data_IF_554091338260
#
_entry.id   IF_554091338260
#
_cell.length_a   1.000
_cell.length_b   1.000
_cell.length_c   1.000
_cell.angle_alpha   90.00
_cell.angle_beta   90.00
_cell.angle_gamma   90.00
#
_symmetry.space_group_name_H-M   'P 1'
#
loop_
_entity.id
_entity.type
_entity.pdbx_description
1 polymer ?
#
# COMPACT_ATOMS: atom_id res chain seq x y z
N UNK A 1 12.52 -10.89 -1.85
CA UNK A 1 11.59 -11.28 -2.87
C UNK A 1 12.61 -12.58 -3.59
N UNK A 2 13.74 -12.60 -3.80
CA UNK A 2 14.56 -13.98 -3.47
C UNK A 2 15.08 -14.78 -2.43
N UNK A 3 14.90 -14.23 -1.60
CA UNK A 3 15.04 -14.43 -0.06
C UNK A 3 13.85 -15.59 0.42
N UNK A 4 12.36 -14.97 -0.27
CA UNK A 4 11.77 -15.40 -0.11
C UNK A 4 11.16 -16.59 -0.45
N UNK A 5 11.20 -16.60 -2.20
CA UNK A 5 11.00 -17.44 -3.24
C UNK A 5 12.14 -18.43 -3.14
N UNK A 6 13.09 -18.58 -2.11
CA UNK A 6 14.21 -19.64 -1.42
C UNK A 6 13.26 -20.71 -0.38
N UNK A 7 12.66 -19.33 0.91
CA UNK A 7 12.97 -20.07 2.12
C UNK A 7 11.36 -20.73 2.43
N UNK A 8 10.49 -19.67 1.44
CA UNK A 8 8.65 -19.73 1.52
C UNK A 8 8.05 -19.80 -0.24
N UNK A 9 8.41 -20.51 -0.95
CA UNK A 9 7.71 -19.38 -2.34
C UNK A 9 6.39 -19.40 -2.51
N UNK A 10 5.48 -20.41 -1.64
CA UNK A 10 4.23 -20.45 -1.59
C UNK A 10 3.43 -18.81 -1.09
N UNK A 11 4.60 -18.13 -0.09
CA UNK A 11 3.93 -16.81 0.23
C UNK A 11 3.18 -15.92 -0.56
N UNK A 12 2.10 -15.50 0.26
CA UNK A 12 1.45 -14.34 -0.48
C UNK A 12 2.03 -12.94 0.14
N UNK A 13 1.96 -12.20 -0.73
CA UNK A 13 2.96 -10.71 -0.66
C UNK A 13 2.10 -9.92 -0.44
N UNK A 14 2.79 -8.82 0.30
CA UNK A 14 2.15 -7.16 0.78
C UNK A 14 3.23 -6.40 0.19
N UNK A 15 2.82 -5.94 -0.77
CA UNK A 15 4.38 -4.47 -1.60
C UNK A 15 3.80 -3.17 -0.72
N UNK A 16 4.90 -3.05 0.01
CA UNK A 16 4.99 -1.76 0.30
C UNK A 16 5.08 -0.68 -0.35
N UNK A 17 4.37 0.98 -0.22
CA UNK A 17 4.59 1.73 -1.12
C UNK A 17 5.29 2.88 -0.07
N UNK A 18 5.96 3.86 -0.37
CA UNK A 18 6.94 4.66 0.30
C UNK A 18 6.20 5.58 -0.07
N UNK A 19 5.74 6.88 1.28
CA UNK A 19 4.55 7.62 0.81
C UNK A 19 5.69 8.96 0.84
N UNK A 20 5.71 9.87 0.24
CA UNK A 20 6.51 11.46 -0.08
C UNK A 20 6.27 12.16 1.31
N UNK A 21 5.36 11.84 2.18
CA UNK A 21 5.14 12.84 3.11
C UNK A 21 6.23 13.35 4.23
N UNK A 22 7.78 12.98 4.03
CA UNK A 22 9.11 12.77 5.16
C UNK A 22 9.84 13.66 4.49
N UNK A 23 10.11 14.87 4.85
CA UNK A 23 11.53 15.49 4.50
C UNK A 23 11.67 15.81 6.11
N UNK A 24 11.69 14.45 6.72
CA UNK A 24 12.73 15.00 8.26
C UNK A 24 13.90 14.32 8.22
N UNK A 25 14.80 14.83 7.98
CA UNK A 25 15.93 14.11 7.92
C UNK A 25 16.67 12.86 8.70
N UNK A 26 15.69 12.36 9.45
CA UNK A 26 16.11 10.92 10.24
C UNK A 26 15.68 9.79 10.64
N UNK A 27 14.30 10.28 9.39
CA UNK A 27 13.53 8.72 8.98
C UNK A 27 13.79 7.67 8.11
N UNK A 28 13.94 6.99 8.53
CA UNK A 28 14.31 5.33 7.43
C UNK A 28 13.09 5.41 7.08
N UNK A 29 12.90 5.38 5.48
CA UNK A 29 12.09 5.45 4.77
C UNK A 29 11.44 3.56 4.06
N UNK A 30 11.17 3.56 4.85
CA UNK A 30 10.06 1.94 4.31
C UNK A 30 9.26 1.95 3.01
N UNK A 31 10.11 1.37 2.37
CA UNK A 31 8.84 1.13 1.14
C UNK A 31 9.78 1.33 -0.30
N UNK A 32 8.77 1.40 -1.37
CA UNK A 32 9.27 1.34 -2.74
C UNK A 32 8.36 2.76 -3.50
N UNK A 33 9.29 3.38 -3.99
CA UNK A 33 8.66 4.32 -5.13
C UNK A 33 8.29 3.41 -5.88
N UNK A 34 6.81 4.04 -6.90
CA UNK A 34 5.86 3.37 -7.65
C UNK A 34 7.09 2.83 -9.08
N UNK A 35 8.29 2.97 -9.28
CA UNK A 35 8.80 2.53 -10.35
C UNK A 35 9.42 1.45 -9.52
N UNK A 36 9.78 1.46 -8.09
CA UNK A 36 10.00 0.47 -7.66
C UNK A 36 9.54 -0.83 -7.12
N UNK A 37 8.18 -0.67 -7.02
CA UNK A 37 7.13 -1.37 -6.97
C UNK A 37 7.21 -2.58 -8.32
N UNK A 38 7.00 -1.78 -9.20
CA UNK A 38 6.89 -1.90 -10.95
C UNK A 38 8.09 -3.36 -10.98
N UNK A 39 9.12 -2.69 -10.79
CA UNK A 39 10.45 -3.22 -10.84
C UNK A 39 10.13 -4.66 -9.81
N UNK A 40 9.24 -4.81 -8.71
CA UNK A 40 9.27 -5.96 -7.84
C UNK A 40 8.08 -6.55 -8.16
N UNK A 41 7.20 -5.93 -8.78
CA UNK A 41 5.86 -7.28 -9.36
C UNK A 41 6.90 -7.90 -10.22
N UNK A 42 7.51 -7.76 -11.34
CA UNK A 42 8.14 -7.99 -12.53
C UNK A 42 8.93 -9.02 -11.80
N UNK A 43 10.13 -8.64 -10.75
CA UNK A 43 10.57 -9.69 -10.17
C UNK A 43 9.78 -10.82 -9.58
N UNK A 44 8.98 -10.73 -9.18
CA UNK A 44 7.72 -11.28 -8.37
C UNK A 44 7.36 -12.64 -8.97
N UNK A 45 6.89 -12.19 -10.76
CA UNK A 45 6.85 -12.93 -11.76
C UNK A 45 7.49 -13.99 -12.03
N UNK A 46 8.85 -13.65 -12.36
CA UNK A 46 9.79 -13.97 -12.69
C UNK A 46 9.97 -15.33 -11.70
N UNK A 47 10.25 -14.89 -10.75
CA UNK A 47 10.44 -15.89 -9.39
C UNK A 47 9.19 -16.65 -9.44
N UNK A 48 8.33 -16.51 -9.52
CA UNK A 48 6.79 -17.35 -9.48
C UNK A 48 6.31 -16.97 -8.14
N UNK A 49 6.90 -15.63 -7.41
CA UNK A 49 6.04 -15.53 -6.18
C UNK A 49 5.48 -14.46 -6.27
N UNK A 50 3.77 -15.05 -5.10
CA UNK A 50 2.85 -14.31 -5.47
C UNK A 50 2.68 -13.25 -4.74
N UNK A 51 2.14 -12.37 -5.50
CA UNK A 51 1.77 -10.79 -4.59
C UNK A 51 0.36 -10.61 -4.66
N UNK A 52 -0.20 -10.68 -3.22
CA UNK A 52 -1.59 -10.89 -3.09
C UNK A 52 -2.46 -9.27 -2.95
N UNK A 53 -1.39 -7.93 -2.84
CA UNK A 53 -1.76 -6.76 -2.12
C UNK A 53 -0.61 -6.17 -1.84
N UNK A 54 -1.43 -4.95 -1.47
CA UNK A 54 -0.38 -3.51 -1.35
C UNK A 54 -0.87 -3.25 0.22
N UNK A 55 0.18 -2.61 1.03
CA UNK A 55 0.61 -2.09 1.95
C UNK A 55 1.00 -0.63 2.05
N UNK A 56 0.02 0.09 2.58
CA UNK A 56 0.28 1.55 2.73
C UNK A 56 0.35 1.83 4.49
N UNK A 57 1.85 3.23 4.15
CA UNK A 57 2.10 3.56 5.54
C UNK A 57 1.71 5.33 5.32
N UNK A 58 1.13 5.90 6.28
CA UNK A 58 0.74 7.02 6.43
C UNK A 58 1.81 7.41 8.39
N UNK A 59 2.55 7.76 8.85
CA UNK A 59 3.48 8.45 9.76
C UNK A 59 2.65 8.85 10.56
N UNK A 60 2.34 8.63 11.68
CA UNK A 60 1.32 9.23 13.29
C UNK A 60 1.70 10.81 13.07
N UNK A 61 2.91 11.29 12.74
CA UNK A 61 3.20 12.79 12.92
C UNK A 61 2.61 13.30 11.96
N UNK A 62 2.37 12.12 10.14
CA UNK A 62 1.67 13.00 9.46
C UNK A 62 0.55 14.07 9.51
N UNK A 63 0.87 15.39 9.39
CA UNK A 63 -0.74 16.17 9.97
C UNK A 63 -1.14 16.73 8.30
N UNK A 64 -0.51 16.21 7.30
CA UNK A 64 -1.03 16.40 6.01
C UNK A 64 -2.48 15.65 5.55
N UNK A 65 -4.03 15.77 6.14
CA UNK A 65 -4.55 14.88 5.15
C UNK A 65 -4.35 14.38 3.88
N UNK A 66 -3.79 14.99 2.97
CA UNK A 66 -3.05 14.86 1.72
C UNK A 66 -2.30 13.62 1.34
N UNK A 67 -1.69 13.26 2.55
CA UNK A 67 -0.74 12.06 2.59
C UNK A 67 -1.88 10.85 2.37
N UNK A 68 -2.86 10.70 3.00
CA UNK A 68 -4.02 9.54 2.71
C UNK A 68 -4.68 9.38 1.03
N UNK A 69 -4.80 11.10 0.87
CA UNK A 69 -5.25 10.90 -0.67
C UNK A 69 -3.38 9.80 -1.61
N UNK A 70 -2.44 10.96 -1.47
CA UNK A 70 -1.76 10.28 -2.37
C UNK A 70 -0.85 8.89 -2.01
N UNK A 71 -0.82 8.16 -0.83
CA UNK A 71 -0.56 6.62 -0.38
C UNK A 71 -2.16 5.89 -0.95
N UNK A 72 -3.39 6.10 -1.12
CA UNK A 72 -4.59 5.79 -1.82
C UNK A 72 -4.45 5.56 -3.43
N UNK A 73 -4.18 7.15 -3.59
CA UNK A 73 -3.86 6.79 -5.35
C UNK A 73 -2.36 5.46 -5.85
N UNK A 74 -1.54 5.81 -4.98
CA UNK A 74 -0.32 5.12 -5.44
C UNK A 74 -0.79 3.24 -5.60
N UNK A 75 -1.42 3.40 -4.09
CA UNK A 75 -1.65 1.34 -3.79
C UNK A 75 -2.93 0.97 -4.98
N UNK A 76 -3.60 2.11 -5.57
CA UNK A 76 -4.52 1.88 -6.77
C UNK A 76 -3.91 1.76 -8.11
N UNK A 77 -2.47 2.62 -8.65
CA UNK A 77 -1.61 2.24 -9.34
C UNK A 77 -0.74 0.96 -9.40
N UNK A 78 -0.56 0.88 -8.13
CA UNK A 78 0.15 -0.47 -7.80
C UNK A 78 -0.23 -1.94 -8.30
N UNK A 79 -1.82 -2.03 -7.45
CA UNK A 79 -2.67 -2.74 -8.33
C UNK A 79 -3.34 -2.88 -10.11
N UNK A 80 -3.48 -1.79 -10.52
CA UNK A 80 -3.15 -1.83 -11.65
C UNK A 80 -1.78 -2.58 -12.42
N UNK A 81 -0.51 -2.24 -12.07
CA UNK A 81 0.26 -2.39 -12.75
C UNK A 81 0.28 -4.50 -12.29
N UNK A 82 -0.09 -4.43 -11.18
CA UNK A 82 -0.43 -6.06 -10.48
C UNK A 82 -0.87 -6.93 -11.69
N UNK A 83 -2.22 -6.27 -11.85
CA UNK A 83 -3.25 -7.12 -13.14
C UNK A 83 -2.66 -6.95 -14.41
N UNK A 84 -1.64 -5.96 -14.85
CA UNK A 84 -1.32 -6.33 -16.18
C UNK A 84 -0.23 -7.21 -15.96
N UNK A 85 0.17 -7.28 -14.99
CA UNK A 85 1.11 -8.59 -15.05
C UNK A 85 0.80 -9.94 -14.37
N UNK A 86 -0.51 -9.73 -14.75
CA UNK A 86 -1.58 -10.94 -14.10
C UNK A 86 -1.47 -11.34 -12.50
N UNK A 87 -1.00 -10.57 -11.48
CA UNK A 87 -1.33 -10.88 -10.48
C UNK A 87 -3.13 -10.59 -10.08
N UNK A 88 -3.21 -11.13 -8.93
CA UNK A 88 -4.97 -11.05 -8.31
C UNK A 88 -5.05 -10.72 -6.94
N UNK A 89 -4.42 -9.57 -7.00
CA UNK A 89 -4.71 -8.84 -5.10
C UNK A 89 -5.94 -8.46 -5.26
N UNK A 90 -6.18 -8.76 -3.73
CA UNK A 90 -7.13 -8.30 -3.18
C UNK A 90 -7.09 -7.71 -1.39
N UNK A 91 -5.74 -7.66 -1.33
CA UNK A 91 -5.68 -6.70 0.10
C UNK A 91 -4.98 -5.68 0.06
N UNK A 92 -5.80 -5.06 0.83
CA UNK A 92 -5.01 -3.70 0.97
C UNK A 92 -5.23 -2.84 2.15
N UNK A 93 -3.34 -3.26 2.99
CA UNK A 93 -3.39 -2.64 4.09
C UNK A 93 -3.20 -1.12 4.37
N UNK A 94 -4.25 -0.53 4.86
CA UNK A 94 -4.31 0.81 5.13
C UNK A 94 -3.25 1.45 6.22
N UNK A 95 -2.90 0.01 6.96
CA UNK A 95 -1.64 0.28 7.94
C UNK A 95 -2.11 1.02 9.25
N UNK A 96 -1.29 1.49 9.99
CA UNK A 96 -1.37 2.30 11.47
C UNK A 96 -1.31 3.60 11.57
N UNK A 97 -0.59 4.34 12.69
CA UNK A 97 -0.49 5.47 12.86
C UNK A 97 -1.79 6.73 13.26
N UNK A 98 -2.51 6.02 13.76
CA UNK A 98 -3.92 6.80 14.78
C UNK A 98 -3.66 6.85 16.02
N UNK A 99 -3.21 7.84 16.02
CA UNK A 99 -2.99 8.68 17.87
C UNK A 99 -4.46 8.75 18.50
N UNK A 100 -5.11 7.93 17.94
CA UNK A 100 -6.34 7.29 18.95
C UNK A 100 -7.43 8.42 19.32
N UNK A 101 -7.08 9.96 19.04
CA UNK A 101 -7.98 10.94 19.60
C UNK A 101 -9.26 10.89 18.51
N UNK A 102 -9.87 11.68 19.18
CA UNK A 102 -11.50 11.21 18.59
C UNK A 102 -11.21 12.83 17.45
N UNK A 103 -10.66 13.64 17.67
CA UNK A 103 -10.30 14.56 16.44
C UNK A 103 -9.61 14.12 14.99
N UNK A 104 -8.80 13.18 15.04
CA UNK A 104 -7.55 12.55 14.28
C UNK A 104 -8.70 11.72 13.49
N UNK A 105 -9.32 10.55 14.75
CA UNK A 105 -10.01 9.62 13.89
C UNK A 105 -11.42 10.19 12.83
N UNK A 106 -12.00 11.04 13.03
CA UNK A 106 -13.16 11.56 12.53
C UNK A 106 -12.50 12.40 11.21
N UNK A 107 -11.08 13.27 11.44
CA UNK A 107 -10.42 13.39 10.12
C UNK A 107 -10.07 12.43 9.09
N UNK A 108 -9.65 11.51 9.92
CA UNK A 108 -9.17 10.44 9.07
C UNK A 108 -10.58 9.70 8.01
N UNK A 109 -11.54 9.63 8.82
CA UNK A 109 -12.55 8.73 8.55
C UNK A 109 -13.45 9.83 7.37
N UNK A 110 -13.69 10.85 7.68
CA UNK A 110 -13.91 11.73 6.61
C UNK A 110 -13.22 11.52 5.33
N UNK A 111 -11.92 11.62 5.06
CA UNK A 111 -11.24 11.73 4.46
C UNK A 111 -10.70 10.59 3.82
N UNK A 112 -10.89 8.96 4.11
CA UNK A 112 -10.34 7.74 3.88
C UNK A 112 -11.37 7.44 3.30
N UNK A 113 -12.58 7.35 3.52
CA UNK A 113 -13.95 6.80 3.54
C UNK A 113 -14.47 6.75 2.29
N UNK A 114 -14.31 8.38 1.83
CA UNK A 114 -14.51 8.65 0.23
C UNK A 114 -13.68 8.13 -0.60
N UNK A 115 -11.91 8.27 -0.42
CA UNK A 115 -11.20 7.68 -1.06
C UNK A 115 -11.42 6.10 -1.53
N UNK A 116 -11.52 5.59 -0.51
CA UNK A 116 -11.76 4.06 -0.37
C UNK A 116 -12.74 3.53 -1.58
N UNK A 117 -13.79 4.39 -1.15
CA UNK A 117 -15.00 4.10 -2.42
C UNK A 117 -14.66 4.28 -3.92
N UNK A 118 -13.99 5.66 -3.80
CA UNK A 118 -13.66 5.95 -5.56
C UNK A 118 -12.66 4.73 -5.97
N UNK A 119 -11.70 4.40 -5.30
CA UNK A 119 -10.39 3.62 -5.20
C UNK A 119 -10.61 2.04 -5.38
N UNK A 120 -11.20 1.50 -4.36
CA UNK A 120 -11.21 0.46 -3.59
C UNK A 120 -12.97 -0.29 -3.33
N UNK A 121 -13.58 0.27 -4.41
CA UNK A 121 -15.14 0.25 -3.98
C UNK A 121 -15.52 -1.59 -3.54
N UNK A 122 -16.75 -1.81 -2.82
CA UNK A 122 -16.84 -2.93 -2.02
C UNK A 122 -17.38 -4.00 -3.41
N UNK A 123 -17.59 -3.68 -4.20
CA UNK A 123 -18.07 -4.39 -5.57
C UNK A 123 -16.32 -4.86 -6.13
N UNK A 124 -15.47 -4.33 -5.95
CA UNK A 124 -14.12 -5.05 -6.08
C UNK A 124 -13.45 -6.05 -5.82
N UNK A 125 -13.76 -6.57 -4.99
CA UNK A 125 -13.73 -7.81 -3.84
C UNK A 125 -12.88 -7.59 -3.17
N UNK A 126 -11.93 -6.20 -3.13
CA UNK A 126 -10.58 -5.89 -2.23
C UNK A 126 -11.07 -6.03 -0.61
N UNK A 127 -10.28 -6.65 -0.20
CA UNK A 127 -10.12 -6.81 1.60
C UNK A 127 -9.47 -5.71 1.84
N UNK A 128 -9.96 -4.60 2.79
CA UNK A 128 -9.14 -3.72 3.51
C UNK A 128 -8.73 -4.01 4.81
N UNK A 129 -7.94 -3.89 5.20
CA UNK A 129 -7.23 -4.33 6.76
C UNK A 129 -6.45 -2.60 7.84
#
# INVERSE_FOLDING_TARGET
>A
LRKIARAHPEAKLLLQVSTEAQIEEASVTIGCSLKGCRHLLELAKELNVSVAGVKLQVPASCKDPQAYTHALSDARCIFDMGKELGFDMNILDIGGGFSGSEFQLKQVHSVIRPLLEAYFPSESGVSII
#
